data_IF_279482607714
#
_entry.id   IF_279482607714
#
_cell.length_a   1.000
_cell.length_b   1.000
_cell.length_c   1.000
_cell.angle_alpha   90.00
_cell.angle_beta   90.00
_cell.angle_gamma   90.00
#
_symmetry.space_group_name_H-M   'P 1'
#
loop_
_entity.id
_entity.type
_entity.pdbx_description
1 polymer ?
#
# COMPACT_ATOMS: atom_id res chain seq x y z
N UNK A 1 -43.76 -5.50 -22.90
CA UNK A 1 -44.37 -6.83 -23.48
C UNK A 1 -44.79 -7.75 -22.82
N UNK A 2 -44.55 -8.29 -21.27
CA UNK A 2 -44.92 -9.03 -20.66
C UNK A 2 -46.06 -8.66 -19.99
N UNK A 3 -46.50 -7.30 -19.11
CA UNK A 3 -47.22 -6.62 -18.88
C UNK A 3 -48.39 -6.43 -20.09
N UNK A 4 -48.51 -6.30 -21.02
CA UNK A 4 -49.41 -6.44 -22.31
C UNK A 4 -49.63 -7.73 -22.63
N UNK A 5 -48.69 -8.84 -22.53
CA UNK A 5 -49.49 -10.10 -23.11
C UNK A 5 -50.20 -10.93 -21.51
N UNK A 6 -49.87 -10.27 -20.26
CA UNK A 6 -50.79 -10.96 -19.12
C UNK A 6 -51.71 -10.07 -18.75
N UNK A 7 -52.00 -8.75 -18.97
CA UNK A 7 -52.91 -7.67 -17.96
C UNK A 7 -53.58 -6.96 -19.34
N UNK A 8 -53.56 -6.94 -20.69
CA UNK A 8 -54.52 -6.14 -21.37
C UNK A 8 -55.26 -6.93 -22.05
N UNK A 9 -56.55 -6.76 -22.50
CA UNK A 9 -57.46 -7.13 -23.49
C UNK A 9 -56.62 -7.11 -24.60
N UNK A 10 -57.01 -8.00 -26.15
CA UNK A 10 -56.89 -9.30 -25.70
C UNK A 10 -55.82 -10.18 -25.09
N UNK A 11 -56.44 -10.73 -23.96
CA UNK A 11 -54.78 -11.46 -23.55
C UNK A 11 -54.08 -11.96 -24.31
N UNK A 12 -52.92 -12.15 -23.94
CA UNK A 12 -52.06 -13.58 -25.07
C UNK A 12 -51.51 -12.87 -26.15
N UNK A 13 -52.22 -11.67 -26.52
CA UNK A 13 -51.58 -11.04 -28.02
C UNK A 13 -50.72 -10.07 -28.00
N UNK A 14 -49.43 -10.04 -28.95
CA UNK A 14 -48.45 -9.59 -28.49
C UNK A 14 -48.34 -7.95 -29.65
N UNK A 15 -49.59 -7.78 -29.97
CA UNK A 15 -49.93 -6.36 -31.08
C UNK A 15 -50.45 -5.46 -29.83
N UNK A 16 -49.26 -4.64 -30.10
CA UNK A 16 -49.28 -3.02 -30.14
C UNK A 16 -50.16 -2.21 -30.71
N UNK A 17 -51.71 -2.28 -30.38
CA UNK A 17 -52.66 -1.75 -31.39
C UNK A 17 -52.49 -0.15 -30.93
N UNK A 18 -52.30 -0.04 -30.06
CA UNK A 18 -52.37 1.44 -29.51
C UNK A 18 -50.88 2.34 -29.96
N UNK A 19 -50.88 3.55 -31.15
CA UNK A 19 -49.87 4.57 -30.59
C UNK A 19 -48.93 4.88 -29.79
N UNK A 20 -49.35 4.69 -28.62
CA UNK A 20 -48.69 5.08 -27.57
C UNK A 20 -48.21 4.13 -27.08
N UNK A 21 -48.16 2.87 -27.44
CA UNK A 21 -47.06 2.17 -26.74
C UNK A 21 -45.38 2.04 -27.02
N UNK A 22 -45.09 2.45 -27.97
CA UNK A 22 -43.88 2.15 -28.43
C UNK A 22 -43.14 3.88 -27.56
N UNK A 23 -43.83 4.35 -27.31
CA UNK A 23 -43.52 5.62 -26.97
C UNK A 23 -43.17 5.75 -25.31
N UNK A 24 -44.13 4.97 -24.45
CA UNK A 24 -44.22 4.36 -23.35
C UNK A 24 -42.87 3.51 -23.24
N UNK A 25 -42.59 2.48 -24.16
CA UNK A 25 -41.92 1.09 -23.77
C UNK A 25 -40.31 1.76 -24.51
N UNK A 26 -39.88 3.17 -25.24
CA UNK A 26 -38.70 3.50 -25.08
C UNK A 26 -38.85 4.81 -23.92
N UNK A 27 -39.88 5.11 -23.71
CA UNK A 27 -39.07 6.11 -22.28
C UNK A 27 -39.05 5.25 -21.07
N UNK A 28 -39.71 4.15 -20.36
CA UNK A 28 -39.08 2.76 -19.83
C UNK A 28 -37.51 2.24 -20.08
N UNK A 29 -37.47 1.87 -21.13
CA UNK A 29 -35.68 1.93 -22.01
C UNK A 29 -34.63 2.89 -21.50
N UNK A 30 -35.13 4.30 -21.64
CA UNK A 30 -34.68 4.99 -21.03
C UNK A 30 -34.29 5.25 -19.84
N UNK A 31 -35.37 4.98 -18.79
CA UNK A 31 -35.26 5.23 -17.16
C UNK A 31 -34.51 3.87 -17.04
N UNK A 32 -34.50 2.87 -17.49
CA UNK A 32 -33.86 1.46 -17.27
C UNK A 32 -32.14 1.52 -17.44
N UNK A 33 -32.05 2.31 -18.68
CA UNK A 33 -30.40 2.35 -19.26
C UNK A 33 -29.84 3.21 -18.34
N UNK A 34 -30.16 4.56 -17.51
CA UNK A 34 -30.33 5.65 -16.76
C UNK A 34 -30.18 5.68 -15.10
N UNK A 35 -30.63 4.32 -15.07
CA UNK A 35 -30.80 3.81 -13.12
C UNK A 35 -29.63 2.33 -13.25
N UNK A 36 -29.53 2.03 -14.20
CA UNK A 36 -28.30 1.06 -14.29
C UNK A 36 -27.18 1.55 -14.51
N UNK A 37 -26.83 2.65 -15.16
CA UNK A 37 -25.45 3.37 -15.23
C UNK A 37 -25.55 4.35 -14.07
N UNK A 38 -26.40 4.65 -13.48
CA UNK A 38 -26.01 5.55 -12.17
C UNK A 38 -26.00 4.07 -10.87
N UNK A 39 -26.25 3.26 -11.04
CA UNK A 39 -25.83 1.98 -9.80
C UNK A 39 -24.30 1.59 -9.73
N UNK A 40 -24.48 1.36 -11.21
CA UNK A 40 -23.07 1.07 -11.75
C UNK A 40 -22.07 2.28 -11.02
N UNK A 41 -22.00 3.54 -10.92
CA UNK A 41 -21.26 4.27 -10.47
C UNK A 41 -21.09 5.08 -9.18
N UNK A 42 -22.32 4.52 -8.91
CA UNK A 42 -22.61 4.76 -7.43
C UNK A 42 -21.31 3.79 -6.54
N UNK A 43 -22.10 2.40 -7.11
CA UNK A 43 -20.95 0.92 -6.34
C UNK A 43 -19.42 1.25 -6.27
N UNK A 44 -19.55 2.05 -7.86
CA UNK A 44 -18.02 2.28 -7.99
C UNK A 44 -17.20 3.35 -6.90
N UNK A 45 -18.15 4.61 -6.61
CA UNK A 45 -17.48 5.34 -5.94
C UNK A 45 -17.93 4.83 -4.79
N UNK A 46 -18.41 4.15 -4.02
CA UNK A 46 -18.75 3.23 -2.91
C UNK A 46 -17.26 2.74 -2.14
N UNK A 47 -16.80 2.02 -3.35
CA UNK A 47 -15.50 0.95 -3.24
C UNK A 47 -14.19 2.02 -3.19
N UNK A 48 -14.43 3.30 -4.26
CA UNK A 48 -13.43 4.06 -3.81
C UNK A 48 -13.36 4.76 -2.52
N UNK A 49 -14.43 5.30 -2.24
CA UNK A 49 -14.50 6.14 -0.67
C UNK A 49 -14.15 5.32 0.38
N UNK A 50 -14.53 3.54 0.67
CA UNK A 50 -13.84 2.88 0.90
C UNK A 50 -12.57 2.30 1.48
N UNK A 51 -12.46 2.61 0.35
CA UNK A 51 -10.55 2.82 0.23
C UNK A 51 -9.70 3.39 0.91
N UNK A 52 -10.38 4.41 0.07
CA UNK A 52 -9.95 5.80 0.97
C UNK A 52 -9.56 6.27 2.44
N UNK A 53 -11.15 5.75 2.84
CA UNK A 53 -10.87 5.55 3.90
C UNK A 53 -10.05 4.90 5.20
N UNK A 54 -9.95 3.50 4.34
CA UNK A 54 -9.10 2.69 4.91
C UNK A 54 -7.85 3.56 5.09
N UNK A 55 -7.53 4.09 3.94
CA UNK A 55 -5.99 4.47 3.40
C UNK A 55 -6.06 5.56 4.53
N UNK A 56 -6.99 6.25 5.02
CA UNK A 56 -6.94 7.68 6.42
C UNK A 56 -6.26 6.99 7.72
N UNK A 57 -7.32 6.11 7.48
CA UNK A 57 -7.27 5.01 9.06
C UNK A 57 -6.35 5.09 9.12
N UNK A 58 -5.20 4.24 8.14
CA UNK A 58 -3.85 2.98 8.85
C UNK A 58 -2.67 4.61 8.85
N UNK A 59 -2.82 5.72 7.98
CA UNK A 59 -2.55 6.64 7.91
C UNK A 59 -1.95 7.26 9.33
N UNK A 60 -3.14 7.86 9.81
CA UNK A 60 -3.80 8.41 11.07
C UNK A 60 -2.47 7.29 11.84
N UNK A 61 -3.35 6.11 12.22
CA UNK A 61 -3.03 5.65 13.02
C UNK A 61 -1.31 5.48 13.33
N UNK A 62 -0.38 5.38 11.94
CA UNK A 62 0.86 5.30 12.36
C UNK A 62 1.45 6.68 12.80
N UNK A 63 0.87 7.59 12.28
CA UNK A 63 1.06 8.88 12.65
C UNK A 63 1.45 9.08 13.87
N UNK A 64 -0.64 8.72 14.96
CA UNK A 64 -0.33 8.84 16.23
C UNK A 64 0.43 7.88 17.14
N UNK A 65 0.60 6.53 16.57
CA UNK A 65 1.54 5.66 17.01
C UNK A 65 3.50 6.67 16.80
N UNK A 66 4.09 6.64 16.28
CA UNK A 66 5.65 7.71 15.08
C UNK A 66 5.53 8.85 16.56
N UNK A 67 4.26 9.62 16.87
CA UNK A 67 4.38 10.88 17.58
C UNK A 67 4.57 10.50 18.70
N UNK A 68 4.03 9.03 19.22
CA UNK A 68 4.97 9.10 21.03
C UNK A 68 6.22 8.22 20.81
N UNK A 69 7.00 8.06 19.87
CA UNK A 69 8.23 7.05 19.60
C UNK A 69 8.96 8.42 20.36
N UNK A 70 10.42 8.18 21.27
CA UNK A 70 10.72 9.36 21.89
C UNK A 70 12.07 8.97 21.16
N UNK A 71 12.41 7.06 20.86
CA UNK A 71 13.62 6.88 19.92
C UNK A 71 14.35 7.13 19.27
N UNK A 72 15.27 6.45 18.26
CA UNK A 72 15.58 6.26 17.01
C UNK A 72 14.80 5.13 16.65
N UNK A 73 15.08 3.77 17.69
CA UNK A 73 15.39 2.28 17.85
C UNK A 73 13.63 2.32 17.95
N UNK A 74 12.77 3.19 18.64
CA UNK A 74 11.62 3.11 18.57
C UNK A 74 10.83 3.51 17.46
N UNK A 75 11.33 4.14 16.24
CA UNK A 75 10.53 4.45 15.40
C UNK A 75 10.56 3.17 14.55
N UNK A 76 11.80 2.65 14.67
CA UNK A 76 12.09 1.91 13.37
C UNK A 76 11.69 0.38 14.21
N UNK A 77 11.12 0.18 15.13
CA UNK A 77 10.72 -1.07 15.53
C UNK A 77 8.72 -0.49 15.42
N UNK A 78 8.50 0.70 15.46
CA UNK A 78 6.94 0.97 15.16
C UNK A 78 6.58 0.84 13.62
N UNK A 79 7.69 1.42 12.70
CA UNK A 79 7.54 1.50 11.20
C UNK A 79 7.44 -0.12 10.70
N UNK A 80 8.42 -0.79 10.95
CA UNK A 80 8.49 -2.10 10.93
C UNK A 80 7.39 -2.98 10.79
N UNK A 81 7.00 -2.95 12.36
CA UNK A 81 5.66 -3.32 12.91
C UNK A 81 4.51 -3.33 12.20
N UNK A 82 4.46 -2.18 11.81
CA UNK A 82 3.25 -1.69 10.44
C UNK A 82 3.29 -2.66 9.34
N UNK A 83 4.39 -1.76 8.91
CA UNK A 83 4.84 -2.59 7.70
C UNK A 83 4.23 -3.72 7.73
N UNK A 84 4.64 -4.78 8.51
CA UNK A 84 4.82 -6.15 8.29
C UNK A 84 3.59 -6.59 8.66
N UNK A 85 2.66 -5.55 9.08
CA UNK A 85 1.49 -6.05 9.57
C UNK A 85 0.61 -5.79 8.06
N UNK A 86 1.16 -4.78 7.53
CA UNK A 86 0.42 -3.98 6.28
C UNK A 86 0.14 -5.00 4.88
N UNK A 87 1.73 -5.34 4.79
CA UNK A 87 1.92 -6.67 3.76
C UNK A 87 2.14 -8.20 4.51
N UNK A 88 2.09 -8.29 5.73
CA UNK A 88 2.01 -9.64 5.87
C UNK A 88 3.38 -10.54 5.60
N UNK A 89 4.30 -9.68 5.30
CA UNK A 89 6.07 -10.05 5.07
C UNK A 89 6.89 -9.96 5.82
N UNK A 90 8.04 -10.49 5.80
CA UNK A 90 9.32 -10.17 6.90
C UNK A 90 10.39 -8.82 6.09
N UNK A 91 10.01 -7.98 7.34
CA UNK A 91 11.10 -6.58 7.31
C UNK A 91 12.17 -6.53 7.81
N UNK A 92 13.13 -6.18 7.09
CA UNK A 92 14.36 -5.57 7.12
C UNK A 92 14.96 -4.11 7.32
N UNK A 93 15.43 -3.67 8.61
CA UNK A 93 15.86 -2.36 8.20
C UNK A 93 16.93 -2.16 8.40
N UNK A 94 17.54 -1.19 7.62
CA UNK A 94 18.93 -0.54 7.61
C UNK A 94 18.79 0.52 7.26
N UNK A 95 19.63 1.09 9.25
CA UNK A 95 19.55 2.22 9.89
C UNK A 95 21.17 2.65 8.89
N UNK A 96 20.66 4.16 8.77
CA UNK A 96 21.91 4.81 8.33
C UNK A 96 22.51 5.66 8.71
N UNK A 97 23.68 6.26 9.22
CA UNK A 97 23.82 6.77 10.41
C UNK A 97 24.17 8.46 9.37
N UNK A 98 24.40 9.14 10.73
CA UNK A 98 24.67 10.79 9.75
C UNK A 98 26.03 11.21 9.15
N UNK A 99 26.80 10.36 8.99
CA UNK A 99 28.24 9.75 8.70
C UNK A 99 27.56 8.97 7.01
N UNK A 100 26.48 8.79 6.73
CA UNK A 100 26.02 7.66 5.50
C UNK A 100 26.34 6.51 5.46
N UNK A 101 26.55 6.14 6.86
CA UNK A 101 27.13 4.52 7.06
C UNK A 101 26.01 3.38 7.23
N UNK A 102 25.60 2.41 6.25
CA UNK A 102 24.68 1.74 7.18
C UNK A 102 24.90 0.53 8.08
N UNK A 103 23.95 0.93 9.03
CA UNK A 103 24.42 0.26 10.44
C UNK A 103 24.32 -1.32 10.18
N UNK A 104 24.07 -2.02 11.32
CA UNK A 104 23.64 -3.56 11.47
C UNK A 104 22.01 -3.63 11.03
N UNK A 105 21.09 -4.49 10.37
CA UNK A 105 19.90 -4.47 9.99
C UNK A 105 18.97 -4.90 11.58
N UNK A 106 18.06 -4.59 11.26
CA UNK A 106 16.82 -5.31 12.51
C UNK A 106 15.99 -6.02 11.48
N UNK A 107 15.99 -6.76 12.21
CA UNK A 107 15.32 -8.03 11.39
C UNK A 107 13.55 -8.10 12.25
N UNK A 108 13.12 -8.34 11.39
CA UNK A 108 11.14 -8.03 11.63
C UNK A 108 10.74 -9.45 10.50
N UNK A 109 10.66 -10.54 11.65
CA UNK A 109 10.34 -11.97 10.83
C UNK A 109 8.80 -11.68 10.95
N UNK A 110 7.81 -12.43 9.75
CA UNK A 110 6.53 -12.73 9.59
C UNK A 110 6.26 -13.61 10.71
N UNK A 111 4.73 -14.18 10.65
CA UNK A 111 4.29 -15.11 11.66
C UNK A 111 4.58 -16.22 10.81
N UNK A 112 5.33 -17.05 11.64
CA UNK A 112 5.85 -18.37 11.16
C UNK A 112 7.13 -18.63 10.56
N UNK A 113 8.17 -17.58 10.33
CA UNK A 113 9.55 -17.44 10.31
C UNK A 113 10.36 -17.18 11.47
N UNK A 114 11.58 -17.76 11.60
CA UNK A 114 12.51 -17.53 12.33
C UNK A 114 13.70 -16.81 12.39
N UNK A 115 13.84 -15.20 13.14
CA UNK A 115 14.73 -14.38 12.68
C UNK A 115 15.83 -15.05 12.56
N UNK A 116 16.59 -16.30 12.89
CA UNK A 116 17.94 -17.22 11.88
C UNK A 116 17.72 -17.13 10.62
N UNK A 117 16.34 -17.93 10.17
CA UNK A 117 15.86 -17.93 8.52
C UNK A 117 16.35 -16.39 7.89
N UNK A 118 15.59 -15.23 8.54
CA UNK A 118 15.72 -14.20 8.35
C UNK A 118 17.17 -13.55 8.03
N UNK A 119 18.06 -13.71 8.91
CA UNK A 119 19.36 -14.05 8.66
C UNK A 119 20.28 -14.28 7.79
N UNK A 120 20.16 -15.51 7.28
CA UNK A 120 20.40 -16.29 6.22
C UNK A 120 19.87 -15.57 4.72
N UNK A 121 18.96 -14.62 5.13
CA UNK A 121 18.69 -13.67 3.65
C UNK A 121 19.63 -12.41 3.92
N UNK A 122 20.37 -12.00 4.86
CA UNK A 122 21.15 -10.60 4.88
C UNK A 122 22.73 -11.50 4.69
N UNK A 123 22.99 -10.76 3.59
CA UNK A 123 24.28 -11.97 2.46
C UNK A 123 25.16 -10.16 2.06
N UNK A 124 26.23 -10.68 1.84
CA UNK A 124 27.07 -9.20 0.91
C UNK A 124 26.90 -8.45 0.01
N UNK A 125 25.71 -9.67 -0.69
CA UNK A 125 25.00 -9.47 -2.15
C UNK A 125 23.47 -8.15 -2.27
N UNK A 126 23.53 -8.67 -0.59
CA UNK A 126 21.99 -7.44 -0.04
C UNK A 126 22.85 -5.86 0.30
N UNK A 127 24.02 -6.72 1.03
CA UNK A 127 24.35 -4.82 1.87
C UNK A 127 24.60 -4.00 0.29
N UNK A 128 25.06 -4.38 -1.00
CA UNK A 128 25.64 -3.82 -1.92
C UNK A 128 24.38 -3.27 -2.62
N UNK A 129 23.06 -3.80 -2.14
CA UNK A 129 21.84 -2.86 -2.84
C UNK A 129 21.74 -1.72 -2.03
N UNK A 130 21.38 -2.48 -1.08
CA UNK A 130 21.08 -1.43 0.23
C UNK A 130 22.07 -0.01 -0.02
N UNK A 131 23.45 -0.57 -0.30
CA UNK A 131 24.37 0.83 -0.56
C UNK A 131 23.81 1.39 -1.38
N UNK A 132 23.47 0.67 -2.88
CA UNK A 132 23.21 1.13 -3.71
C UNK A 132 21.89 2.37 -4.17
N UNK A 133 20.89 1.58 -2.91
CA UNK A 133 19.50 2.69 -2.88
C UNK A 133 20.23 4.01 -1.76
N UNK A 134 21.56 3.87 -0.87
CA UNK A 134 21.12 5.06 -0.28
C UNK A 134 21.95 5.87 -1.23
N UNK A 135 22.68 6.01 -2.06
CA UNK A 135 22.88 6.30 -2.82
C UNK A 135 22.83 7.15 -3.98
N UNK A 136 21.75 6.34 -5.02
CA UNK A 136 20.84 6.51 -5.41
C UNK A 136 19.36 7.45 -5.39
N UNK A 137 19.12 6.92 -3.62
CA UNK A 137 17.47 7.74 -3.49
C UNK A 137 16.25 6.97 -4.08
N UNK A 138 16.50 5.66 -4.60
CA UNK A 138 15.98 5.16 -5.48
C UNK A 138 15.87 3.51 -4.93
N UNK A 139 14.66 3.17 -5.46
CA UNK A 139 14.04 1.86 -4.93
C UNK A 139 15.21 0.57 -5.58
N UNK A 140 15.77 -0.87 -5.53
CA UNK A 140 16.08 -0.95 -5.99
C UNK A 140 15.73 -2.81 -5.26
N UNK A 141 16.21 -4.25 -5.73
CA UNK A 141 16.05 -5.00 -5.77
C UNK A 141 14.95 -5.95 -6.13
N UNK A 142 14.33 -7.58 -5.33
CA UNK A 142 13.27 -7.72 -6.31
C UNK A 142 12.31 -7.31 -6.41
N UNK A 143 11.79 -7.23 -7.95
CA UNK A 143 10.31 -6.84 -8.14
C UNK A 143 10.71 -5.63 -9.02
N UNK A 144 12.19 -5.03 -9.00
CA UNK A 144 12.15 -3.52 -9.90
C UNK A 144 12.86 -4.03 -11.07
N UNK A 145 13.53 -2.68 -12.01
CA UNK A 145 13.93 -3.20 -12.50
C UNK A 145 15.62 -2.42 -12.39
N UNK A 146 16.00 -2.33 -11.46
CA UNK A 146 17.08 -2.35 -10.45
C UNK A 146 17.46 -2.81 -9.91
N UNK A 147 18.71 -3.92 -9.81
CA UNK A 147 19.58 -5.15 -9.22
C UNK A 147 17.88 -6.31 -8.47
N UNK A 148 17.32 -6.98 -9.71
CA UNK A 148 16.33 -7.46 -9.88
C UNK A 148 16.25 -8.86 -8.80
N UNK A 149 17.98 -9.39 -9.07
CA UNK A 149 18.16 -10.65 -8.53
C UNK A 149 18.20 -10.61 -6.85
N UNK A 150 18.73 -9.11 -6.13
CA UNK A 150 18.26 -9.64 -4.84
C UNK A 150 16.91 -10.22 -4.35
N UNK A 151 16.79 -10.69 -3.19
CA UNK A 151 16.16 -11.34 -2.17
C UNK A 151 15.05 -10.43 -2.02
N UNK A 152 15.40 -9.39 -1.38
CA UNK A 152 14.14 -8.59 -0.85
C UNK A 152 14.19 -7.34 -1.54
N UNK A 153 13.40 -6.46 -1.67
CA UNK A 153 13.13 -5.28 -2.41
C UNK A 153 13.37 -3.96 -1.47
N UNK A 154 14.15 -3.13 -2.03
CA UNK A 154 14.55 -2.59 -0.44
C UNK A 154 14.17 -1.10 -1.11
N UNK A 155 13.64 -0.17 0.04
CA UNK A 155 13.13 1.23 -0.11
C UNK A 155 13.65 2.47 0.76
N UNK A 156 14.29 3.20 -0.17
CA UNK A 156 14.88 4.23 0.89
C UNK A 156 13.55 5.25 2.16
N UNK A 157 14.13 5.35 2.97
CA UNK A 157 13.88 5.92 3.86
C UNK A 157 14.21 7.56 4.34
N UNK A 158 13.43 8.25 3.52
CA UNK A 158 14.34 9.54 3.48
C UNK A 158 13.13 10.65 4.19
N UNK A 159 13.81 11.71 4.55
CA UNK A 159 13.20 13.07 4.79
C UNK A 159 13.97 13.86 3.80
N UNK A 160 13.03 14.98 3.19
CA UNK A 160 14.13 16.23 2.17
C UNK A 160 14.60 15.21 1.06
N UNK A 161 16.13 15.19 1.27
CA UNK A 161 17.62 15.14 0.77
C UNK A 161 18.15 13.88 1.06
N UNK A 162 18.11 13.41 1.84
CA UNK A 162 18.44 12.70 3.17
C UNK A 162 17.85 11.08 3.51
N UNK A 163 18.74 10.51 2.56
CA UNK A 163 18.46 8.56 3.52
C UNK A 163 18.90 8.54 4.93
N UNK A 164 17.60 8.65 5.89
CA UNK A 164 17.94 7.82 7.43
C UNK A 164 17.61 6.42 7.61
N UNK A 165 17.39 5.65 6.52
CA UNK A 165 17.50 4.12 6.57
C UNK A 165 17.12 3.35 5.29
N UNK A 166 17.34 2.40 4.98
CA UNK A 166 16.60 1.78 4.21
C UNK A 166 15.66 0.62 4.53
N UNK A 167 14.37 0.35 4.10
CA UNK A 167 13.68 -0.75 4.59
C UNK A 167 13.50 -1.95 3.30
N UNK A 168 14.00 -2.93 3.39
CA UNK A 168 13.97 -4.21 2.96
C UNK A 168 12.62 -5.04 3.18
N UNK A 169 12.14 -5.72 2.28
CA UNK A 169 10.68 -6.37 2.14
C UNK A 169 10.94 -7.29 1.49
N UNK A 170 10.85 -8.83 2.30
CA UNK A 170 11.35 -10.46 1.35
C UNK A 170 9.87 -10.76 0.70
N UNK A 171 9.87 -10.43 -0.51
CA UNK A 171 8.82 -10.74 -1.11
C UNK A 171 8.85 -12.30 -1.46
N UNK A 172 7.59 -13.04 -1.04
CA UNK A 172 7.26 -14.55 -1.25
C UNK A 172 7.43 -14.49 -2.62
N UNK A 173 7.81 -16.16 -3.41
CA UNK A 173 7.59 -15.92 -4.77
C UNK A 173 7.87 -15.04 -6.06
N UNK A 174 8.61 -14.10 -5.44
CA UNK A 174 8.62 -12.72 -6.12
C UNK A 174 7.47 -11.92 -6.55
N UNK A 175 6.20 -12.05 -5.83
CA UNK A 175 5.14 -11.13 -6.25
C UNK A 175 5.22 -10.02 -5.95
N UNK A 176 5.20 -9.14 -6.98
CA UNK A 176 4.88 -7.58 -6.79
C UNK A 176 4.19 -7.07 -5.33
N UNK A 177 4.28 -6.45 -4.85
CA UNK A 177 3.26 -5.90 -3.98
C UNK A 177 2.28 -4.94 -4.76
N UNK A 178 0.78 -5.08 -3.79
CA UNK A 178 -0.23 -4.18 -4.67
C UNK A 178 0.20 -2.88 -4.86
N UNK A 179 -0.59 -2.29 -5.90
CA UNK A 179 -0.15 -0.92 -6.14
C UNK A 179 -0.92 -0.04 -5.11
N UNK A 180 -2.13 -0.13 -3.96
CA UNK A 180 -2.43 0.11 -3.34
C UNK A 180 -1.47 -0.02 -1.51
N UNK A 181 -1.16 -1.28 -1.56
CA UNK A 181 -0.40 -1.25 -0.20
C UNK A 181 1.11 -0.70 -0.57
N UNK A 182 1.86 -0.93 -1.50
CA UNK A 182 2.96 0.56 -1.95
C UNK A 182 2.69 1.60 -2.08
N UNK A 183 1.82 2.25 -1.87
CA UNK A 183 1.12 3.56 -2.12
C UNK A 183 1.18 3.91 -0.83
N UNK A 184 0.61 2.88 0.34
CA UNK A 184 0.79 3.25 1.54
C UNK A 184 1.65 3.29 2.24
N UNK A 185 2.84 2.08 2.01
CA UNK A 185 3.90 2.28 2.62
C UNK A 185 4.82 3.04 1.99
N UNK A 186 4.77 3.85 1.17
CA UNK A 186 5.67 4.70 0.87
C UNK A 186 5.40 6.16 1.43
N UNK A 187 3.49 6.22 1.79
CA UNK A 187 3.41 7.51 2.57
C UNK A 187 4.00 7.14 4.17
N UNK A 188 4.19 6.36 4.77
CA UNK A 188 4.43 5.67 5.95
C UNK A 188 6.15 5.64 6.07
N UNK A 189 6.71 5.25 5.66
CA UNK A 189 8.33 5.34 5.25
C UNK A 189 8.70 7.00 4.62
N UNK A 190 7.80 7.80 4.20
CA UNK A 190 8.40 9.58 4.19
C UNK A 190 7.63 9.71 5.24
N UNK A 191 6.74 9.56 6.13
CA UNK A 191 6.22 9.91 7.31
C UNK A 191 7.35 9.57 8.39
N UNK A 192 8.15 8.56 8.63
CA UNK A 192 9.02 8.13 9.11
C UNK A 192 10.16 8.33 9.22
N UNK A 193 10.44 9.34 7.58
CA UNK A 193 11.89 9.93 7.71
C UNK A 193 12.21 10.82 8.19
N UNK A 194 10.46 12.05 7.97
CA UNK A 194 10.37 13.39 8.36
C UNK A 194 10.35 13.02 10.40
N UNK A 195 10.20 12.00 10.83
CA UNK A 195 10.41 11.59 12.56
C UNK A 195 11.74 11.14 12.73
N UNK A 196 12.53 10.92 12.15
CA UNK A 196 13.83 10.66 12.00
C UNK A 196 14.57 11.89 11.83
N UNK A 197 14.30 12.71 11.51
CA UNK A 197 14.96 14.03 11.30
C UNK A 197 14.33 15.19 12.63
N UNK A 198 13.60 14.93 13.48
CA UNK A 198 13.59 15.70 14.40
C UNK A 198 15.05 15.51 15.60
N UNK A 199 15.52 16.51 16.06
CA UNK A 199 16.38 16.82 17.36
C UNK A 199 15.72 15.68 18.47
N UNK A 200 14.73 15.53 18.17
CA UNK A 200 14.84 14.85 20.04
C UNK A 200 14.93 13.63 19.82
N UNK A 201 14.86 13.13 18.74
CA UNK A 201 15.14 11.48 18.12
C UNK A 201 16.08 11.37 17.40
N UNK A 202 17.18 12.07 17.08
CA UNK A 202 18.66 12.55 16.82
C UNK A 202 19.38 12.22 18.59
N UNK A 203 19.00 12.48 19.16
CA UNK A 203 20.06 13.37 20.42
C UNK A 203 20.22 11.65 21.09
N UNK A 204 19.66 10.38 21.45
CA UNK A 204 20.25 9.49 22.12
C UNK A 204 20.67 8.69 21.02
N UNK A 205 20.96 9.21 20.06
CA UNK A 205 22.17 7.96 19.49
C UNK A 205 23.46 8.36 19.87
N UNK A 206 23.89 9.48 20.53
CA UNK A 206 24.99 9.78 21.08
C UNK A 206 25.48 9.81 22.23
N UNK A 207 24.67 8.90 23.10
CA UNK A 207 24.68 8.93 24.37
C UNK A 207 25.33 6.86 24.83
N UNK A 208 24.94 6.21 23.74
CA UNK A 208 25.20 4.41 24.19
C UNK A 208 26.53 3.93 23.33
#
# INVERSE_FOLDING_TARGET
MLFNFFFTEPYYNLKAYDKGYPTTFLMLFIVGLFTGTMTRKLKQQNQESAKTAYRTEILLENSQKLRRCKSRRAVWDQVAVQAGKLLNLAILIYPVSESGLVEQPLLFPRNGMTVEELEKCVNFREKGVVQWVVANHHRAGACTHTLPDAMAMYLPVQSEKEVKGVMGILLEERRPVDEFEYGLLIAMLNETGVKLQDPFVAEESKTS
#
